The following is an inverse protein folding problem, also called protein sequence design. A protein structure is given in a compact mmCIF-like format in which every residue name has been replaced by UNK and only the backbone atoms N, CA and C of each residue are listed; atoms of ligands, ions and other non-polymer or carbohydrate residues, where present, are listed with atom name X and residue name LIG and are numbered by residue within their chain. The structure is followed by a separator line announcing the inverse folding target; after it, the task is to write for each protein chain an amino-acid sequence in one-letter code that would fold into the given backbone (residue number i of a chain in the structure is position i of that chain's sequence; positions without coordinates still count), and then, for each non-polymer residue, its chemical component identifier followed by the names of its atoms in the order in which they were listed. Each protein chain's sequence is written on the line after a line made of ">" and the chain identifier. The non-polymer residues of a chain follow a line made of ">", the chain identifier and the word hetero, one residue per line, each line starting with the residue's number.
data_IF_712161164586
#
_entry.id   IF_712161164586
#
_cell.length_a   1.000
_cell.length_b   1.000
_cell.length_c   1.000
_cell.angle_alpha   90.00
_cell.angle_beta   90.00
_cell.angle_gamma   90.00
#
_symmetry.space_group_name_H-M   'P 1'
#
loop_
_entity.id
_entity.type
_entity.pdbx_description
1 polymer ?
#
# COMPACT_ATOMS: atom_id res chain seq x y z
N UNK A 1 13.35 40.48 20.70
CA UNK A 1 13.99 39.50 19.98
C UNK A 1 15.38 39.65 19.97
N UNK A 2 15.73 38.79 21.25
CA UNK A 2 17.77 38.16 20.83
C UNK A 2 17.96 37.92 19.97
N UNK A 3 19.48 37.87 19.54
CA UNK A 3 21.11 37.42 18.52
C UNK A 3 20.07 35.95 18.59
N UNK A 4 20.23 35.08 19.43
CA UNK A 4 20.14 33.61 20.10
C UNK A 4 18.56 32.97 19.41
N UNK A 5 17.25 33.97 19.17
CA UNK A 5 16.08 33.72 19.01
C UNK A 5 16.19 33.88 17.09
N UNK A 6 16.70 34.70 16.74
CA UNK A 6 17.06 34.94 15.33
C UNK A 6 17.73 33.89 14.93
N UNK A 7 18.70 33.67 15.37
CA UNK A 7 19.95 32.04 14.60
C UNK A 7 19.19 30.86 15.00
N UNK A 8 18.14 30.40 15.87
CA UNK A 8 17.85 29.24 16.27
C UNK A 8 16.23 29.37 15.01
N UNK A 9 15.95 30.39 15.02
CA UNK A 9 14.74 30.71 14.37
C UNK A 9 15.27 30.51 12.70
N UNK A 10 16.41 31.11 12.38
CA UNK A 10 16.93 31.36 11.01
C UNK A 10 17.21 29.41 10.78
N UNK A 11 17.87 28.84 11.61
CA UNK A 11 18.24 27.57 11.48
C UNK A 11 16.93 26.53 11.60
N UNK A 12 15.72 26.73 12.12
CA UNK A 12 14.41 26.23 12.01
C UNK A 12 14.06 26.55 10.30
N UNK A 13 14.12 27.29 9.83
CA UNK A 13 13.63 27.99 8.91
C UNK A 13 14.55 26.85 7.48
N UNK A 14 15.90 27.13 7.38
CA UNK A 14 16.52 26.32 6.80
C UNK A 14 16.79 25.21 6.99
N UNK A 15 16.09 24.33 7.95
CA UNK A 15 15.93 22.81 8.26
C UNK A 15 14.97 22.26 7.34
N UNK A 16 13.85 23.22 7.57
CA UNK A 16 12.26 23.30 6.80
C UNK A 16 12.89 22.90 4.96
N UNK A 17 13.60 24.04 4.47
CA UNK A 17 14.04 24.10 3.29
C UNK A 17 14.34 22.78 2.94
N UNK A 18 14.79 22.75 3.23
CA UNK A 18 16.48 21.15 3.23
C UNK A 18 15.13 19.87 3.26
N UNK A 19 14.44 20.23 3.98
CA UNK A 19 13.74 18.70 4.63
C UNK A 19 12.58 18.80 3.18
N UNK A 20 11.85 19.66 2.75
CA UNK A 20 10.66 20.05 2.03
C UNK A 20 11.53 19.84 0.51
N UNK A 21 12.38 20.28 0.02
CA UNK A 21 13.16 20.72 -1.00
C UNK A 21 14.29 19.77 -1.53
N UNK A 22 15.28 19.47 -0.62
CA UNK A 22 16.31 18.54 -0.80
C UNK A 22 16.32 16.83 -0.34
N UNK A 23 15.35 16.78 0.29
CA UNK A 23 14.74 15.23 1.23
C UNK A 23 13.81 14.61 0.28
N UNK A 24 13.51 15.06 -0.71
CA UNK A 24 12.43 14.72 -2.10
C UNK A 24 13.15 14.03 -2.79
N UNK A 25 14.33 12.67 -2.37
CA UNK A 25 14.93 11.68 -2.92
C UNK A 25 13.77 10.69 -3.09
N UNK A 26 12.83 10.47 -4.47
CA UNK A 26 12.50 9.76 -4.50
C UNK A 26 13.06 8.63 -5.27
N UNK A 27 12.68 7.57 -4.75
CA UNK A 27 13.27 6.05 -5.16
C UNK A 27 13.40 5.93 -6.42
N UNK A 28 15.05 5.35 -6.44
CA UNK A 28 15.08 5.47 -8.29
C UNK A 28 14.13 5.03 -9.32
N UNK A 29 13.83 5.58 -10.47
CA UNK A 29 13.26 4.92 -11.54
C UNK A 29 13.42 3.58 -11.55
N UNK A 30 14.33 2.89 -11.71
CA UNK A 30 14.91 1.15 -11.45
C UNK A 30 13.77 0.55 -10.34
N UNK A 31 13.80 1.20 -9.41
CA UNK A 31 12.99 0.50 -8.09
C UNK A 31 11.54 0.90 -7.93
N UNK A 32 11.10 2.39 -8.58
CA UNK A 32 9.52 2.95 -8.40
C UNK A 32 9.18 2.02 -9.92
N UNK A 33 9.62 1.50 -10.86
CA UNK A 33 9.32 0.97 -12.07
C UNK A 33 10.02 -0.46 -12.21
N UNK A 34 10.06 -1.13 -11.70
CA UNK A 34 10.13 -2.57 -11.76
C UNK A 34 9.27 -3.27 -12.57
N UNK A 35 9.89 -3.87 -13.38
CA UNK A 35 9.33 -4.81 -14.35
C UNK A 35 8.08 -6.02 -13.54
N UNK A 36 8.50 -6.42 -12.63
CA UNK A 36 7.77 -7.13 -11.97
C UNK A 36 6.94 -6.59 -10.94
N UNK A 37 6.73 -4.97 -11.11
CA UNK A 37 5.67 -4.96 -10.08
C UNK A 37 4.05 -5.27 -10.10
N UNK A 38 3.96 -6.14 -9.09
CA UNK A 38 2.24 -6.42 -8.41
C UNK A 38 1.15 -5.24 -9.59
N UNK A 39 0.43 -5.91 -10.31
CA UNK A 39 -0.37 -4.78 -11.12
C UNK A 39 -2.05 -5.09 -10.33
N UNK A 40 -2.29 -4.22 -8.86
CA UNK A 40 -3.23 -4.56 -8.26
C UNK A 40 -4.62 -3.73 -9.07
N UNK A 41 -4.32 -3.23 -10.27
CA UNK A 41 -5.68 -2.83 -11.24
C UNK A 41 -5.92 -4.58 -11.93
N UNK A 42 -5.68 -5.53 -11.46
CA UNK A 42 -5.81 -6.75 -12.26
C UNK A 42 -6.25 -7.72 -11.06
N UNK A 43 -7.48 -8.11 -11.07
CA UNK A 43 -8.61 -9.32 -10.44
C UNK A 43 -7.45 -10.06 -10.69
N UNK A 44 -6.58 -10.95 -10.06
CA UNK A 44 -6.60 -12.05 -9.82
C UNK A 44 -7.24 -13.24 -9.61
N UNK A 45 -8.07 -13.15 -9.26
CA UNK A 45 -9.17 -14.40 -8.67
C UNK A 45 -10.78 -13.81 -9.26
N UNK A 46 -11.51 -15.09 -9.86
CA UNK A 46 -12.42 -15.13 -10.45
C UNK A 46 -13.56 -15.35 -9.62
N UNK A 47 -14.32 -14.19 -9.15
CA UNK A 47 -15.73 -14.32 -8.12
C UNK A 47 -16.49 -15.50 -8.80
N UNK A 48 -16.58 -16.02 -9.74
CA UNK A 48 -17.50 -16.81 -10.02
C UNK A 48 -17.00 -18.03 -9.46
N UNK A 49 -15.48 -18.42 -10.02
CA UNK A 49 -15.24 -19.86 -9.70
C UNK A 49 -15.19 -19.73 -7.61
N UNK A 50 -15.39 -18.78 -7.00
CA UNK A 50 -14.87 -18.80 -6.02
C UNK A 50 -17.00 -19.06 -4.99
N UNK A 51 -17.51 -18.44 -5.97
CA UNK A 51 -19.02 -18.52 -5.59
C UNK A 51 -19.46 -20.16 -6.31
N UNK A 52 -18.88 -20.85 -7.26
CA UNK A 52 -19.55 -21.98 -7.75
C UNK A 52 -19.00 -22.85 -6.26
N UNK A 53 -17.41 -22.90 -6.18
CA UNK A 53 -16.94 -23.23 -4.72
C UNK A 53 -17.48 -23.44 -3.54
N UNK A 54 -17.93 -22.05 -2.95
CA UNK A 54 -18.88 -21.87 -2.11
C UNK A 54 -19.96 -23.01 -2.15
N UNK A 55 -20.88 -22.71 -3.45
CA UNK A 55 -22.08 -23.35 -3.47
C UNK A 55 -22.04 -24.92 -3.43
N UNK A 56 -20.59 -25.54 -3.92
CA UNK A 56 -20.42 -27.37 -3.86
C UNK A 56 -20.24 -27.73 -2.33
N UNK A 57 -19.84 -26.58 -1.65
CA UNK A 57 -19.07 -26.61 -0.07
C UNK A 57 -20.73 -26.50 0.65
N UNK A 58 -21.38 -25.85 -0.23
CA UNK A 58 -22.65 -25.81 1.06
C UNK A 58 -23.46 -27.14 0.65
N UNK A 59 -23.82 -27.75 -0.92
CA UNK A 59 -24.42 -28.53 -0.98
C UNK A 59 -23.73 -30.06 -0.11
N UNK A 60 -22.48 -29.95 -0.16
CA UNK A 60 -21.89 -30.96 -0.08
C UNK A 60 -22.29 -31.58 2.03
N UNK A 61 -22.74 -30.49 2.46
CA UNK A 61 -22.57 -30.47 4.20
C UNK A 61 -24.14 -30.45 3.78
N UNK A 62 -24.77 -30.30 3.29
CA UNK A 62 -26.22 -30.54 2.76
C UNK A 62 -26.44 -32.11 3.06
N UNK A 63 -25.87 -32.37 1.98
CA UNK A 63 -26.01 -33.85 1.34
C UNK A 63 -25.50 -35.00 2.86
N UNK A 64 -24.45 -34.32 3.72
CA UNK A 64 -24.25 -35.13 4.29
C UNK A 64 -25.15 -35.09 5.76
N UNK A 65 -25.55 -34.24 5.91
CA UNK A 65 -26.61 -33.74 7.27
C UNK A 65 -27.86 -34.64 6.67
N UNK A 66 -28.18 -34.89 5.33
CA UNK A 66 -29.42 -35.72 5.03
C UNK A 66 -29.54 -37.06 5.56
N UNK A 67 -27.73 -37.80 5.10
CA UNK A 67 -27.19 -39.14 4.99
C UNK A 67 -26.74 -39.23 6.27
N UNK A 68 -26.72 -38.83 7.68
CA UNK A 68 -26.74 -39.05 8.57
C UNK A 68 -28.01 -38.78 9.28
#
# INVERSE_FOLDING_TARGET
>A
MDLNSLLFGGLAIISLVVFFFIGRYKAVKKQTERDDRIDWSQRQFSLWRIALYSLVVVLAVVLVTQLL
#
